data_IF_709087051112
#
_entry.id   IF_709087051112
#
_cell.length_a   1.000
_cell.length_b   1.000
_cell.length_c   1.000
_cell.angle_alpha   90.00
_cell.angle_beta   90.00
_cell.angle_gamma   90.00
#
_symmetry.space_group_name_H-M   'P 1'
#
loop_
_entity.id
_entity.type
_entity.pdbx_description
1 polymer ?
#
# COMPACT_ATOMS: atom_id res chain seq x y z
N UNK A 1 16.81 -13.89 -43.71
CA UNK A 1 18.39 -13.47 -43.58
C UNK A 1 18.74 -13.55 -42.31
N UNK A 2 19.53 -14.70 -41.87
CA UNK A 2 20.17 -15.24 -40.49
C UNK A 2 21.14 -14.04 -40.17
N UNK A 3 20.82 -13.54 -39.07
CA UNK A 3 21.71 -12.46 -38.16
C UNK A 3 23.02 -12.79 -38.40
N UNK A 4 24.18 -11.91 -38.77
CA UNK A 4 25.36 -12.68 -38.70
C UNK A 4 25.62 -12.20 -37.48
N UNK A 5 26.43 -13.09 -36.43
CA UNK A 5 27.04 -13.40 -35.72
C UNK A 5 27.78 -12.00 -35.03
N UNK A 6 27.53 -11.52 -33.97
CA UNK A 6 28.48 -10.17 -33.62
C UNK A 6 29.27 -10.37 -32.73
N UNK A 7 30.53 -11.30 -33.16
CA UNK A 7 31.53 -11.80 -32.92
C UNK A 7 32.72 -10.68 -31.75
N UNK A 8 31.99 -9.37 -31.66
CA UNK A 8 32.74 -8.69 -30.59
C UNK A 8 31.88 -7.82 -30.42
N UNK A 9 31.35 -7.90 -29.28
CA UNK A 9 30.88 -6.95 -28.36
C UNK A 9 32.05 -5.89 -27.21
N UNK A 10 31.56 -4.39 -27.50
CA UNK A 10 32.68 -3.99 -27.17
C UNK A 10 32.23 -3.87 -25.42
N UNK A 11 32.62 -3.53 -24.70
CA UNK A 11 32.74 -3.79 -23.47
C UNK A 11 32.31 -2.70 -22.66
N UNK A 12 30.73 -2.20 -21.74
CA UNK A 12 30.28 -1.42 -21.64
C UNK A 12 31.66 0.24 -20.94
N UNK A 13 32.70 0.01 -20.02
CA UNK A 13 33.85 0.82 -19.75
C UNK A 13 34.43 0.82 -20.52
N UNK A 14 34.70 0.11 -21.90
CA UNK A 14 35.17 0.73 -23.46
C UNK A 14 34.70 2.17 -24.25
N UNK A 15 33.55 1.71 -23.79
CA UNK A 15 32.63 3.05 -24.64
C UNK A 15 33.24 4.45 -24.30
N UNK A 16 33.03 5.84 -25.23
CA UNK A 16 33.29 7.00 -25.51
C UNK A 16 32.23 7.24 -23.92
N UNK A 17 32.88 8.22 -22.89
CA UNK A 17 31.93 8.75 -21.95
C UNK A 17 30.12 9.21 -21.84
N UNK A 18 30.06 9.85 -23.57
CA UNK A 18 29.41 10.30 -24.29
C UNK A 18 28.36 9.25 -24.74
N UNK A 19 28.70 8.33 -24.75
CA UNK A 19 27.96 6.53 -24.79
C UNK A 19 27.57 6.63 -23.64
N UNK A 20 28.28 6.51 -23.07
CA UNK A 20 28.04 5.82 -21.73
C UNK A 20 27.02 6.68 -20.82
N UNK A 21 27.01 7.29 -20.75
CA UNK A 21 25.98 8.89 -20.39
C UNK A 21 24.68 8.66 -21.01
N UNK A 22 24.40 8.90 -22.33
CA UNK A 22 23.30 8.25 -23.02
C UNK A 22 22.83 7.59 -22.57
N UNK A 23 23.71 5.96 -22.87
CA UNK A 23 22.94 4.82 -22.37
C UNK A 23 22.29 4.91 -20.47
N UNK A 24 23.14 5.32 -19.81
CA UNK A 24 22.63 5.51 -18.75
C UNK A 24 21.08 6.97 -18.67
N UNK A 25 21.44 7.68 -19.40
CA UNK A 25 19.90 8.83 -19.97
C UNK A 25 18.86 7.87 -20.05
N UNK A 26 18.67 7.20 -21.03
CA UNK A 26 17.91 6.07 -21.60
C UNK A 26 17.41 5.39 -20.20
N UNK A 27 18.61 4.58 -19.25
CA UNK A 27 17.89 3.94 -18.29
C UNK A 27 17.31 4.94 -17.13
N UNK A 28 17.64 6.06 -17.15
CA UNK A 28 17.79 7.47 -16.29
C UNK A 28 16.14 7.66 -16.04
N UNK A 29 16.12 7.72 -17.63
CA UNK A 29 14.54 8.51 -18.22
C UNK A 29 13.54 7.46 -17.73
N UNK A 30 13.91 5.86 -17.18
CA UNK A 30 13.14 4.70 -17.27
C UNK A 30 12.89 4.58 -15.63
N UNK A 31 13.24 5.59 -14.75
CA UNK A 31 13.96 5.34 -13.70
C UNK A 31 12.95 5.96 -12.83
N UNK A 32 12.30 5.81 -11.77
CA UNK A 32 12.14 5.18 -10.92
C UNK A 32 11.88 3.66 -11.53
N UNK A 33 11.78 2.29 -11.28
CA UNK A 33 11.41 0.91 -11.87
C UNK A 33 9.94 0.79 -11.61
N UNK A 34 9.78 0.75 -12.71
CA UNK A 34 7.96 0.38 -12.24
C UNK A 34 7.54 -0.99 -11.40
N UNK A 35 8.05 -0.78 -10.22
CA UNK A 35 7.98 -2.11 -8.99
C UNK A 35 6.19 -1.73 -8.55
N UNK A 36 5.65 -2.92 -8.17
CA UNK A 36 4.36 -2.84 -7.32
C UNK A 36 4.88 -1.82 -5.99
N UNK A 37 4.21 -0.78 -5.41
CA UNK A 37 4.57 -0.51 -4.08
C UNK A 37 3.25 -0.16 -3.49
N UNK A 38 3.16 -0.41 -2.20
CA UNK A 38 1.55 0.01 -1.48
C UNK A 38 1.31 1.77 -0.93
N UNK A 39 0.47 1.83 -1.37
CA UNK A 39 0.32 3.47 -0.92
C UNK A 39 -0.29 3.29 0.42
N UNK A 40 0.18 3.11 1.26
CA UNK A 40 -0.93 3.93 2.58
C UNK A 40 -1.50 5.32 2.90
N UNK A 41 -2.60 5.41 2.51
CA UNK A 41 -3.47 6.70 2.88
C UNK A 41 -3.42 7.51 4.23
N UNK A 42 -2.88 8.33 3.71
CA UNK A 42 -2.77 9.54 5.15
C UNK A 42 -3.56 10.86 5.23
N UNK A 43 -4.22 11.14 6.71
CA UNK A 43 -3.81 10.80 7.94
C UNK A 43 -4.36 9.68 7.39
N UNK A 44 -4.45 8.53 8.95
CA UNK A 44 -4.85 7.23 9.33
C UNK A 44 -5.89 7.29 10.24
N UNK A 45 -6.12 8.60 10.83
CA UNK A 45 -7.89 9.01 11.26
C UNK A 45 -8.29 9.85 10.13
N UNK A 46 -9.35 9.72 9.47
CA UNK A 46 -10.51 10.78 8.84
C UNK A 46 -11.64 11.02 9.31
N UNK A 47 -12.21 12.02 9.57
CA UNK A 47 -13.37 12.73 10.20
C UNK A 47 -14.27 12.40 9.31
N UNK A 48 -15.29 11.17 9.49
CA UNK A 48 -16.33 11.15 8.41
C UNK A 48 -17.64 12.14 8.27
N UNK A 49 -17.86 13.22 9.72
CA UNK A 49 -18.60 14.24 9.53
C UNK A 49 -17.99 15.52 8.44
N UNK A 50 -16.55 15.76 8.36
CA UNK A 50 -16.15 17.10 8.08
C UNK A 50 -16.27 16.69 6.34
N UNK A 51 -16.47 15.65 5.53
CA UNK A 51 -16.17 15.28 4.32
C UNK A 51 -14.85 15.54 4.24
N UNK A 52 -14.03 14.78 5.26
CA UNK A 52 -12.65 15.05 5.14
C UNK A 52 -12.10 13.94 4.62
N UNK A 53 -10.72 14.14 3.69
CA UNK A 53 -10.50 13.21 1.99
C UNK A 53 -9.10 12.73 2.59
N UNK A 54 -7.91 11.98 2.31
CA UNK A 54 -6.67 11.35 2.79
C UNK A 54 -5.89 12.51 1.20
N UNK A 55 -5.25 13.02 2.21
CA UNK A 55 -3.90 14.01 1.81
C UNK A 55 -3.80 13.61 0.47
N UNK A 56 -3.63 14.52 -0.76
CA UNK A 56 -2.84 14.39 -1.94
C UNK A 56 -1.74 15.27 -2.24
N UNK A 57 -0.80 15.23 -2.97
CA UNK A 57 -0.63 14.01 -3.95
C UNK A 57 -0.69 12.32 -3.07
N UNK A 58 -1.17 11.71 -3.80
CA UNK A 58 -0.64 10.15 -3.35
C UNK A 58 0.31 9.80 -3.76
N UNK A 59 1.66 9.42 -2.97
CA UNK A 59 2.77 9.08 -3.18
C UNK A 59 3.15 7.75 -2.30
N UNK A 60 4.38 6.56 -2.82
CA UNK A 60 4.62 5.68 -2.67
C UNK A 60 6.21 5.57 -2.66
N UNK A 61 7.11 4.67 -1.38
CA UNK A 61 8.28 4.84 -0.89
C UNK A 61 8.70 4.06 -2.14
N UNK A 62 9.88 3.90 -2.70
CA UNK A 62 10.26 3.21 -3.57
C UNK A 62 11.75 2.71 -2.86
N UNK A 63 12.33 1.61 -3.65
CA UNK A 63 13.48 1.30 -3.62
C UNK A 63 14.63 2.27 -4.61
N UNK A 64 15.86 2.34 -3.66
CA UNK A 64 16.66 2.56 -4.75
C UNK A 64 16.74 1.93 -5.97
N UNK A 65 16.71 3.09 -7.03
CA UNK A 65 16.78 2.15 -8.00
C UNK A 65 18.24 1.49 -8.61
N UNK A 66 17.99 0.12 -9.31
CA UNK A 66 19.25 -0.34 -9.70
C UNK A 66 20.62 0.60 -9.77
N UNK A 67 20.15 1.73 -10.78
CA UNK A 67 21.12 2.45 -11.19
C UNK A 67 22.24 2.97 -10.72
N UNK A 68 21.43 3.16 -9.36
CA UNK A 68 21.97 3.94 -8.42
C UNK A 68 23.20 3.05 -7.64
N UNK A 69 23.06 1.96 -7.89
CA UNK A 69 24.00 0.51 -7.09
C UNK A 69 25.04 0.18 -8.29
N UNK A 70 24.76 0.60 -9.88
CA UNK A 70 25.87 0.12 -10.47
C UNK A 70 27.11 0.81 -10.91
N UNK A 71 27.29 1.86 -10.74
CA UNK A 71 28.60 2.77 -10.76
C UNK A 71 28.50 4.09 -10.67
N UNK A 72 29.70 5.26 -9.97
CA UNK A 72 29.85 6.53 -9.63
C UNK A 72 28.97 7.40 -10.82
N UNK A 73 28.85 7.19 -12.03
CA UNK A 73 29.00 7.59 -13.17
C UNK A 73 26.92 7.93 -13.33
N UNK A 74 26.37 6.49 -13.04
CA UNK A 74 25.03 6.19 -13.34
C UNK A 74 24.50 6.33 -12.06
N UNK A 75 25.22 6.63 -10.66
CA UNK A 75 24.48 7.64 -10.00
C UNK A 75 24.64 9.18 -10.15
N UNK A 76 25.61 9.70 -11.01
CA UNK A 76 25.18 10.81 -11.20
C UNK A 76 24.14 11.45 -11.94
N UNK A 77 24.25 10.20 -12.89
CA UNK A 77 22.80 10.60 -14.26
C UNK A 77 21.66 10.32 -13.34
N UNK A 78 21.32 9.45 -12.37
CA UNK A 78 20.10 8.94 -11.25
C UNK A 78 19.69 10.22 -10.69
N UNK A 79 21.09 10.73 -10.29
CA UNK A 79 20.64 11.89 -9.57
C UNK A 79 20.13 13.28 -10.30
N UNK A 80 21.06 13.37 -10.97
CA UNK A 80 20.35 14.45 -11.87
C UNK A 80 18.90 14.28 -12.94
N UNK A 81 18.36 13.28 -12.85
CA UNK A 81 17.24 13.31 -13.80
C UNK A 81 16.14 13.42 -12.77
N UNK A 82 15.66 14.14 -13.33
CA UNK A 82 14.47 14.94 -12.47
C UNK A 82 13.37 13.56 -11.99
N UNK A 83 13.34 12.51 -12.54
CA UNK A 83 12.18 11.44 -12.11
C UNK A 83 12.92 10.83 -10.92
N UNK A 84 14.09 10.98 -10.54
CA UNK A 84 14.25 10.46 -9.01
C UNK A 84 14.13 11.41 -7.92
N UNK A 85 12.83 11.27 -7.48
CA UNK A 85 12.50 12.27 -6.37
C UNK A 85 12.89 11.66 -5.20
N UNK A 86 13.06 12.61 -4.16
CA UNK A 86 13.72 12.46 -2.80
C UNK A 86 13.14 13.33 -1.88
N UNK A 87 12.95 12.99 -1.01
CA UNK A 87 12.24 13.37 0.60
C UNK A 87 12.75 12.97 1.58
N UNK A 88 12.80 14.07 2.37
CA UNK A 88 13.32 13.50 3.80
C UNK A 88 12.50 12.68 4.88
N UNK A 89 13.02 11.72 5.04
CA UNK A 89 13.01 10.93 6.72
C UNK A 89 13.34 10.54 7.62
N UNK A 90 12.67 11.82 8.42
CA UNK A 90 13.20 11.64 9.90
C UNK A 90 13.32 10.40 10.46
N UNK A 91 12.79 9.32 10.57
CA UNK A 91 13.28 7.95 10.75
C UNK A 91 14.44 7.35 10.64
N UNK A 92 14.76 7.62 9.08
CA UNK A 92 15.85 7.09 7.92
C UNK A 92 16.99 7.95 8.67
N UNK A 93 17.03 9.39 8.48
CA UNK A 93 17.95 10.51 9.00
C UNK A 93 18.57 10.47 7.93
N UNK A 94 18.27 10.30 6.61
CA UNK A 94 18.17 10.71 4.92
C UNK A 94 17.12 10.82 4.02
N UNK A 95 17.56 11.25 3.15
CA UNK A 95 16.54 11.49 1.80
C UNK A 95 15.96 9.59 1.11
N UNK A 96 14.90 9.83 1.55
CA UNK A 96 14.46 8.69 0.61
C UNK A 96 13.87 8.57 -0.76
N UNK A 97 14.01 7.56 -1.36
CA UNK A 97 13.27 7.92 -3.38
C UNK A 97 11.76 7.81 -3.08
N UNK A 98 11.07 8.19 -3.80
CA UNK A 98 9.74 8.26 -3.93
C UNK A 98 9.19 8.15 -5.39
N UNK A 99 7.79 8.27 -5.25
CA UNK A 99 7.01 8.37 -6.37
C UNK A 99 5.54 8.84 -6.73
N UNK A 100 4.94 9.31 -7.31
CA UNK A 100 3.67 9.63 -7.03
C UNK A 100 2.75 7.99 -7.40
N UNK A 101 1.99 8.00 -7.04
CA UNK A 101 0.94 6.83 -6.95
C UNK A 101 0.75 6.53 -8.47
N UNK A 102 0.78 5.30 -8.99
CA UNK A 102 0.38 4.89 -9.87
C UNK A 102 -0.68 3.65 -9.88
N UNK A 103 -1.85 4.22 -10.25
CA UNK A 103 -3.14 3.12 -9.77
C UNK A 103 -3.14 2.01 -10.58
N UNK A 104 -2.35 1.39 -11.79
CA UNK A 104 -1.83 0.52 -12.37
C UNK A 104 -1.25 -0.70 -12.09
N UNK A 105 -0.26 -0.36 -11.03
CA UNK A 105 0.68 -1.22 -10.51
C UNK A 105 0.70 -1.08 -8.97
N UNK A 106 0.38 0.14 -8.60
CA UNK A 106 0.53 0.12 -6.88
C UNK A 106 -0.88 -0.35 -6.62
N UNK A 107 -0.96 -0.79 -5.08
CA UNK A 107 -1.59 -1.35 -4.42
C UNK A 107 -2.38 -0.28 -3.34
N UNK A 108 -3.60 0.60 -3.27
CA UNK A 108 -3.80 1.78 -2.42
C UNK A 108 -4.18 1.12 -1.16
N UNK A 109 -3.56 1.08 -0.43
CA UNK A 109 -4.48 0.61 0.85
C UNK A 109 -5.07 1.90 2.25
N UNK A 110 -5.67 1.65 2.73
CA UNK A 110 -6.28 1.95 3.88
C UNK A 110 -6.74 0.95 5.01
N UNK A 111 -6.88 2.08 6.25
CA UNK A 111 -7.53 1.23 6.96
C UNK A 111 -8.89 1.63 7.91
N UNK A 112 -9.50 0.93 8.83
CA UNK A 112 -10.44 0.89 9.58
C UNK A 112 -11.25 2.62 9.66
N UNK A 113 -10.27 3.69 10.51
CA UNK A 113 -10.68 4.73 10.16
C UNK A 113 -10.79 5.52 9.40
N UNK A 114 -10.45 5.20 7.78
CA UNK A 114 -10.38 5.46 6.35
C UNK A 114 -11.60 5.28 5.92
N UNK A 115 -12.14 4.61 5.71
CA UNK A 115 -13.22 3.89 5.00
C UNK A 115 -14.17 4.58 4.38
N UNK A 116 -14.82 5.12 5.39
CA UNK A 116 -16.25 6.10 4.97
C UNK A 116 -15.59 7.16 4.47
N UNK A 117 -14.54 8.34 4.76
CA UNK A 117 -14.16 8.82 3.95
C UNK A 117 -13.62 8.40 2.68
N UNK A 118 -12.96 7.43 2.53
CA UNK A 118 -13.14 6.40 0.82
C UNK A 118 -14.15 6.26 0.27
N UNK A 119 -15.49 5.66 0.94
CA UNK A 119 -16.26 5.94 0.15
C UNK A 119 -16.88 6.94 -0.14
N UNK A 120 -17.20 8.38 0.67
CA UNK A 120 -17.07 9.50 0.35
C UNK A 120 -16.45 10.15 -0.66
N UNK A 121 -14.89 10.16 -0.79
CA UNK A 121 -13.94 10.53 -2.08
C UNK A 121 -14.54 9.93 -2.68
N UNK A 122 -14.86 8.64 -3.45
CA UNK A 122 -15.34 8.10 -4.39
C UNK A 122 -16.31 8.75 -5.03
N UNK A 123 -17.21 9.26 -4.61
CA UNK A 123 -18.82 9.12 -5.15
C UNK A 123 -18.36 10.53 -5.84
N UNK A 124 -17.43 11.52 -5.54
CA UNK A 124 -16.73 12.57 -6.45
C UNK A 124 -16.42 12.57 -7.56
N UNK A 125 -17.27 13.00 -8.48
CA UNK A 125 -17.00 13.43 -9.93
C UNK A 125 -15.51 13.58 -9.97
N UNK A 126 -14.56 14.34 -9.45
CA UNK A 126 -13.27 14.60 -9.85
C UNK A 126 -12.41 13.64 -9.40
N UNK A 127 -12.44 12.62 -8.96
CA UNK A 127 -11.75 11.30 -8.24
C UNK A 127 -12.46 10.49 -9.53
N UNK A 128 -13.15 10.42 -10.53
CA UNK A 128 -13.40 9.55 -10.71
C UNK A 128 -12.37 9.08 -12.16
N UNK A 129 -11.39 9.48 -12.62
CA UNK A 129 -10.23 8.94 -13.67
C UNK A 129 -9.17 8.00 -12.40
N UNK A 130 -8.90 8.74 -11.28
CA UNK A 130 -7.98 7.90 -10.45
C UNK A 130 -9.06 6.68 -10.18
N UNK A 131 -9.89 6.51 -9.87
CA UNK A 131 -11.32 5.66 -9.08
C UNK A 131 -11.22 4.67 -10.37
N UNK A 132 -10.82 4.37 -11.80
CA UNK A 132 -11.32 3.95 -13.02
C UNK A 132 -10.09 3.29 -13.14
N UNK A 133 -9.11 3.79 -12.73
CA UNK A 133 -7.67 3.59 -13.34
C UNK A 133 -6.85 2.43 -12.22
N UNK A 134 -8.02 2.30 -11.46
CA UNK A 134 -7.23 1.48 -10.01
C UNK A 134 -7.51 -0.17 -10.18
N UNK A 135 -6.20 -0.78 -10.34
CA UNK A 135 -6.37 -2.07 -10.32
C UNK A 135 -6.18 -2.82 -9.25
N UNK A 136 -5.34 -2.37 -7.96
CA UNK A 136 -5.18 -3.39 -7.41
C UNK A 136 -5.50 -2.21 -5.79
N UNK A 137 -6.12 -3.34 -4.58
CA UNK A 137 -6.71 -2.09 -3.69
C UNK A 137 -6.35 -3.70 -2.23
N UNK A 138 -5.97 -3.10 -1.05
CA UNK A 138 -5.95 -3.45 0.29
C UNK A 138 -6.90 -2.61 1.41
N UNK A 139 -7.41 -3.43 1.82
CA UNK A 139 -8.42 -3.01 3.04
C UNK A 139 -7.70 -4.35 4.23
N UNK A 140 -7.71 -2.80 5.69
CA UNK A 140 -7.59 -3.96 7.01
C UNK A 140 -9.32 -4.70 7.06
N UNK A 141 -8.70 -5.50 7.56
CA UNK A 141 -9.49 -6.42 7.77
C UNK A 141 -10.96 -5.90 8.48
N UNK A 142 -10.55 -5.29 9.56
CA UNK A 142 -11.95 -4.67 10.29
C UNK A 142 -12.44 -3.76 9.55
N UNK A 143 -11.98 -2.87 8.39
CA UNK A 143 -13.07 -2.33 7.85
C UNK A 143 -13.97 -2.84 7.04
N UNK A 144 -14.06 -4.49 6.77
CA UNK A 144 -14.71 -4.92 6.34
C UNK A 144 -16.37 -5.02 6.85
N UNK A 145 -16.62 -4.12 7.47
CA UNK A 145 -17.79 -4.46 8.30
C UNK A 145 -19.34 -4.20 7.77
N UNK A 146 -19.27 -3.86 6.66
CA UNK A 146 -19.95 -3.66 5.69
C UNK A 146 -19.99 -4.57 3.97
N UNK A 147 -20.46 -5.48 3.73
CA UNK A 147 -19.87 -6.29 2.48
C UNK A 147 -21.13 -5.74 1.11
N UNK A 148 -22.24 -5.08 1.86
CA UNK A 148 -23.00 -4.38 0.35
C UNK A 148 -22.23 -2.83 0.13
N UNK A 149 -21.42 -2.49 1.16
CA UNK A 149 -20.99 -1.22 0.59
C UNK A 149 -19.74 -1.47 -0.47
N UNK A 150 -19.10 -2.54 0.17
CA UNK A 150 -17.65 -3.28 -0.35
C UNK A 150 -18.23 -3.60 -1.55
N UNK A 151 -19.47 -3.97 -1.28
CA UNK A 151 -20.00 -4.59 -3.31
C UNK A 151 -20.06 -3.39 -4.27
N UNK A 152 -21.19 -2.34 -3.19
CA UNK A 152 -21.00 -0.95 -4.68
C UNK A 152 -19.33 -0.60 -4.89
N UNK A 153 -18.94 -0.06 -3.99
CA UNK A 153 -17.50 0.08 -4.24
C UNK A 153 -16.78 -0.90 -5.16
N UNK A 154 -16.74 -1.70 -5.50
CA UNK A 154 -16.28 -2.71 -6.28
C UNK A 154 -16.63 -2.27 -7.55
N UNK A 155 -18.31 -2.33 -7.93
CA UNK A 155 -18.83 -2.61 -9.17
C UNK A 155 -19.61 -1.34 -9.60
N UNK A 156 -19.52 -0.33 -8.84
CA UNK A 156 -19.29 0.84 -9.38
C UNK A 156 -18.37 2.03 -9.54
N UNK A 157 -17.52 2.08 -8.72
CA UNK A 157 -16.49 3.26 -8.76
C UNK A 157 -14.79 2.23 -9.07
N UNK A 158 -14.38 1.36 -8.75
CA UNK A 158 -13.73 0.20 -9.43
C UNK A 158 -13.94 -0.85 -10.55
N UNK A 159 -14.45 -0.43 -11.64
CA UNK A 159 -14.85 -1.95 -12.46
C UNK A 159 -13.87 -2.32 -12.96
N UNK A 160 -12.56 -1.70 -13.11
CA UNK A 160 -11.44 -2.41 -13.31
C UNK A 160 -10.54 -2.87 -12.63
N UNK A 161 -11.39 -3.30 -11.12
CA UNK A 161 -10.35 -3.61 -9.81
C UNK A 161 -10.08 -4.81 -10.57
N UNK A 162 -8.72 -5.82 -10.30
CA UNK A 162 -7.90 -6.72 -10.23
C UNK A 162 -7.68 -7.37 -9.26
N UNK A 163 -7.29 -6.74 -7.92
CA UNK A 163 -7.18 -7.36 -6.56
C UNK A 163 -7.82 -6.37 -5.72
N UNK A 164 -8.39 -7.69 -5.14
CA UNK A 164 -8.77 -6.97 -3.38
C UNK A 164 -8.36 -7.75 -2.27
N UNK A 165 -7.15 -7.24 -1.39
CA UNK A 165 -6.60 -7.99 -0.26
C UNK A 165 -7.19 -7.57 0.86
N UNK A 166 -7.78 -8.56 1.83
CA UNK A 166 -7.67 -8.04 3.14
C UNK A 166 -6.35 -8.45 3.92
N UNK A 167 -6.04 -7.24 4.14
CA UNK A 167 -4.74 -7.37 4.92
C UNK A 167 -5.11 -7.41 6.67
N UNK A 168 -4.33 -8.74 7.04
CA UNK A 168 -4.26 -8.91 8.74
C UNK A 168 -2.61 -8.43 9.11
N UNK A 169 -3.13 -8.30 10.51
CA UNK A 169 -1.71 -7.76 11.07
C UNK A 169 -0.60 -8.10 11.21
N UNK A 170 -0.84 -9.54 10.79
CA UNK A 170 0.32 -10.90 11.32
C UNK A 170 0.02 -12.31 10.77
N UNK A 171 0.62 -13.13 10.32
CA UNK A 171 0.37 -14.28 10.16
C UNK A 171 -0.20 -15.33 11.26
N UNK A 172 -0.36 -14.77 12.60
CA UNK A 172 -0.31 -15.47 13.82
C UNK A 172 -2.08 -16.06 13.73
N UNK A 173 -2.22 -16.95 14.83
CA UNK A 173 -3.90 -16.93 15.57
C UNK A 173 -4.47 -15.93 16.11
N UNK A 174 -3.17 -14.93 16.59
CA UNK A 174 -4.16 -13.62 17.04
C UNK A 174 -5.10 -12.86 16.68
N UNK A 175 -5.55 -12.61 15.05
CA UNK A 175 -6.00 -11.97 14.37
C UNK A 175 -7.44 -12.42 14.92
N UNK A 176 -8.47 -10.93 14.83
CA UNK A 176 -9.70 -11.02 15.60
C UNK A 176 -10.32 -10.30 13.69
N UNK A 177 -11.49 -10.18 13.47
CA UNK A 177 -12.33 -9.62 12.61
C UNK A 177 -11.99 -8.19 12.05
N UNK A 178 -11.87 -8.14 13.45
CA UNK A 178 -11.95 -6.65 13.77
C UNK A 178 -10.59 -5.99 14.01
N UNK A 179 -9.37 -6.92 14.19
CA UNK A 179 -8.44 -6.65 14.34
C UNK A 179 -7.94 -4.96 14.20
N UNK A 180 -7.68 -3.90 14.88
CA UNK A 180 -6.88 -2.90 13.85
C UNK A 180 -5.66 -2.58 13.92
N UNK A 181 -4.47 -2.14 13.31
CA UNK A 181 -3.36 -1.92 13.67
C UNK A 181 -2.40 -1.10 12.73
N UNK A 182 -1.57 -0.55 13.40
CA UNK A 182 -1.32 0.63 12.41
C UNK A 182 0.13 0.01 11.26
N UNK A 183 -0.27 0.77 10.22
CA UNK A 183 0.29 0.24 8.87
C UNK A 183 1.97 0.14 9.07
N UNK A 184 3.13 -0.66 8.42
CA UNK A 184 4.71 -0.36 8.46
C UNK A 184 4.70 1.49 8.11
N UNK A 185 5.84 1.76 9.16
CA UNK A 185 6.44 3.28 9.29
C UNK A 185 7.54 3.11 8.33
N UNK A 186 7.71 2.07 7.54
CA UNK A 186 9.36 2.38 6.65
C UNK A 186 8.52 1.74 5.60
N UNK A 187 9.75 1.31 4.50
CA UNK A 187 9.36 0.73 2.98
C UNK A 187 8.58 -0.47 3.48
N UNK A 188 7.44 -0.76 2.89
CA UNK A 188 6.76 -1.94 3.03
C UNK A 188 6.35 -2.62 1.68
N UNK A 189 6.04 -3.84 2.09
CA UNK A 189 4.88 -4.63 0.99
C UNK A 189 3.68 -5.19 1.38
N UNK A 190 2.91 -5.69 0.45
CA UNK A 190 2.15 -6.90 1.26
C UNK A 190 2.30 -7.85 0.71
N UNK A 191 2.09 -9.19 1.60
CA UNK A 191 2.67 -10.66 1.19
C UNK A 191 1.66 -11.06 1.28
N UNK A 192 1.65 -12.35 0.80
CA UNK A 192 0.47 -13.13 0.44
C UNK A 192 0.64 -14.29 1.57
N UNK A 193 -0.42 -14.46 2.17
CA UNK A 193 -0.24 -15.38 3.88
C UNK A 193 -0.36 -16.74 2.77
N UNK A 194 0.67 -17.42 2.90
CA UNK A 194 0.75 -19.22 2.52
C UNK A 194 -0.50 -20.06 2.54
N UNK A 195 -0.64 -20.91 1.64
CA UNK A 195 -1.69 -21.94 1.91
C UNK A 195 -1.93 -22.69 3.11
N UNK A 196 -0.49 -22.82 3.43
CA UNK A 196 -0.20 -24.23 4.43
C UNK A 196 -0.43 -23.04 6.19
N UNK A 197 -0.06 -21.84 5.72
CA UNK A 197 -0.43 -21.01 7.13
C UNK A 197 -2.00 -20.58 6.95
N UNK A 198 -2.46 -20.26 6.19
CA UNK A 198 -4.09 -19.87 6.35
C UNK A 198 -4.95 -21.23 6.51
N UNK A 199 -4.65 -22.59 6.67
CA UNK A 199 -5.22 -23.29 6.95
C UNK A 199 -5.25 -23.35 8.51
N UNK A 200 -3.98 -23.21 8.95
CA UNK A 200 -3.82 -23.45 10.47
C UNK A 200 -4.30 -21.98 10.96
N UNK A 201 -4.36 -21.21 10.55
CA UNK A 201 -4.64 -19.74 10.90
C UNK A 201 -6.54 -19.52 10.67
N UNK A 202 -6.59 -18.83 12.83
CA UNK A 202 -7.56 -19.00 12.95
C UNK A 202 -8.17 -17.49 13.14
N UNK A 203 -9.22 -17.32 12.81
CA UNK A 203 -10.04 -15.73 12.31
C UNK A 203 -11.50 -15.98 14.00
N UNK A 204 -10.97 -14.82 14.95
CA UNK A 204 -12.57 -14.77 15.61
C UNK A 204 -13.14 -13.63 15.29
N UNK A 205 -14.64 -13.98 15.94
CA UNK A 205 -15.51 -13.06 15.74
C UNK A 205 -16.13 -12.15 14.73
N UNK A 206 -15.93 -13.12 13.46
CA UNK A 206 -17.61 -12.83 12.55
C UNK A 206 -18.25 -12.82 12.49
N UNK A 207 -18.70 -11.52 12.52
CA UNK A 207 -20.09 -11.17 12.77
C UNK A 207 -21.16 -11.18 12.27
N UNK A 208 -21.29 -12.76 11.71
CA UNK A 208 -22.46 -13.27 10.66
C UNK A 208 -23.37 -14.17 11.14
N UNK A 209 -21.79 -14.90 11.95
CA UNK A 209 -22.05 -16.94 12.17
C UNK A 209 -22.36 -17.24 13.07
N UNK A 210 -22.19 -16.05 14.13
CA UNK A 210 -22.67 -16.46 15.87
C UNK A 210 -24.06 -16.15 16.11
N UNK A 211 -25.08 -17.28 16.60
CA UNK A 211 -26.42 -17.07 16.94
C UNK A 211 -25.88 -15.63 18.16
N UNK A 212 -26.93 -14.83 18.14
CA UNK A 212 -26.69 -13.81 19.38
C UNK A 212 -25.95 -13.97 19.68
N UNK A 213 -24.59 -13.18 19.47
CA UNK A 213 -23.30 -12.86 20.54
C UNK A 213 -22.37 -13.98 20.68
N UNK A 214 -22.37 -15.13 20.49
CA UNK A 214 -21.45 -16.08 20.16
C UNK A 214 -20.00 -15.47 19.01
N UNK A 215 -19.21 -15.71 19.70
CA UNK A 215 -17.83 -15.70 18.80
C UNK A 215 -17.39 -16.30 17.97
N UNK A 216 -17.60 -16.67 16.53
CA UNK A 216 -17.58 -17.65 16.06
C UNK A 216 -15.82 -17.84 15.57
N UNK A 217 -15.41 -19.06 16.02
CA UNK A 217 -13.91 -19.20 15.50
C UNK A 217 -13.81 -19.89 13.95
N UNK A 218 -13.31 -19.39 12.92
CA UNK A 218 -13.06 -19.80 12.16
C UNK A 218 -12.04 -19.93 11.12
N UNK A 219 -11.56 -21.10 10.22
CA UNK A 219 -10.11 -21.00 10.04
C UNK A 219 -9.99 -19.46 8.94
N UNK A 220 -9.09 -18.80 8.59
CA UNK A 220 -8.83 -17.93 7.85
C UNK A 220 -8.97 -18.14 6.35
N UNK A 221 -8.92 -19.38 5.45
CA UNK A 221 -9.38 -20.39 4.51
C UNK A 221 -11.32 -19.59 4.12
N UNK A 222 -11.66 -20.09 5.69
CA UNK A 222 -13.30 -20.09 5.30
C UNK A 222 -13.74 -19.10 5.78
N UNK A 223 -13.32 -18.31 6.14
CA UNK A 223 -13.33 -16.55 6.21
C UNK A 223 -13.06 -16.01 5.00
N UNK A 224 -12.19 -16.31 4.13
CA UNK A 224 -12.02 -16.02 2.91
C UNK A 224 -13.28 -16.22 1.66
N UNK A 225 -13.36 -17.73 1.87
CA UNK A 225 -14.37 -18.03 1.28
C UNK A 225 -16.20 -17.19 1.43
N UNK A 226 -15.71 -17.09 2.80
CA UNK A 226 -17.41 -16.45 3.39
C UNK A 226 -17.41 -14.99 2.80
N UNK A 227 -16.40 -13.88 2.84
CA UNK A 227 -16.01 -12.47 2.19
C UNK A 227 -16.51 -12.79 0.68
N UNK A 228 -16.12 -13.67 -0.15
CA UNK A 228 -16.12 -13.93 -1.29
C UNK A 228 -17.86 -14.14 -1.96
N UNK A 229 -18.68 -14.87 -0.82
CA UNK A 229 -19.92 -15.54 -0.91
C UNK A 229 -21.17 -14.36 -0.70
N UNK A 230 -20.17 -13.68 0.54
CA UNK A 230 -21.44 -12.47 1.30
C UNK A 230 -21.33 -11.21 -0.12
N UNK A 231 -19.90 -11.06 -0.87
CA UNK A 231 -19.93 -10.13 -1.66
C UNK A 231 -20.76 -9.99 -2.91
N UNK A 232 -20.92 -11.70 -3.08
CA UNK A 232 -21.42 -11.99 -4.82
C UNK A 232 -22.56 -11.94 -4.39
N UNK A 233 -23.41 -12.43 -2.88
CA UNK A 233 -24.71 -12.24 -3.07
C UNK A 233 -25.11 -10.98 -2.19
N UNK A 234 -24.60 -9.84 -2.02
CA UNK A 234 -24.87 -8.42 -1.37
C UNK A 234 -25.15 -8.03 -2.98
N UNK A 235 -25.09 -8.20 -4.07
CA UNK A 235 -26.09 -7.67 -5.36
C UNK A 235 -26.80 -6.78 -5.20
N UNK A 236 -27.22 -5.98 -5.09
CA UNK A 236 -28.34 -5.31 -5.23
C UNK A 236 -29.54 -5.62 -5.78
N UNK A 237 -31.18 -5.60 -5.66
CA UNK A 237 -31.96 -6.12 -6.47
C UNK A 237 -31.73 -5.50 -7.94
N UNK A 238 -32.31 -6.34 -9.18
CA UNK A 238 -31.83 -5.99 -10.23
C UNK A 238 -32.27 -4.17 -10.68
N UNK A 239 -33.16 -3.85 -10.14
CA UNK A 239 -33.35 -2.27 -10.54
C UNK A 239 -32.37 -1.50 -10.17
N UNK A 240 -31.10 -1.75 -9.75
CA UNK A 240 -29.97 -0.95 -9.28
C UNK A 240 -29.28 -1.05 -10.11
N UNK A 241 -29.00 -2.41 -10.73
CA UNK A 241 -28.00 -2.98 -11.90
C UNK A 241 -28.00 -2.28 -13.27
N UNK A 242 -29.41 -2.13 -13.57
CA UNK A 242 -30.02 -1.47 -15.19
C UNK A 242 -29.21 -0.36 -15.71
N UNK A 243 -28.13 0.38 -14.41
CA UNK A 243 -27.98 1.62 -14.47
C UNK A 243 -26.22 1.48 -14.56
N UNK A 244 -25.98 0.44 -14.53
CA UNK A 244 -24.55 0.13 -14.43
C UNK A 244 -23.91 0.33 -15.74
N UNK A 245 -23.22 1.19 -16.35
CA UNK A 245 -22.42 1.85 -17.61
C UNK A 245 -21.29 1.21 -18.01
N UNK A 246 -20.78 0.49 -17.20
CA UNK A 246 -19.35 -0.60 -17.08
C UNK A 246 -19.72 -1.63 -16.95
N UNK A 247 -18.82 -2.70 -18.19
CA UNK A 247 -18.78 -3.97 -18.28
C UNK A 247 -16.92 -3.59 -17.69
N UNK A 248 -16.79 -4.09 -16.61
CA UNK A 248 -15.34 -3.73 -16.16
C UNK A 248 -14.67 -5.36 -16.06
N UNK A 249 -13.61 -5.62 -15.80
CA UNK A 249 -12.33 -6.75 -15.22
C UNK A 249 -13.41 -7.46 -13.79
N UNK A 250 -13.80 -6.61 -12.84
CA UNK A 250 -14.20 -7.12 -11.40
C UNK A 250 -15.45 -7.47 -11.43
N UNK A 251 -16.47 -7.31 -12.29
CA UNK A 251 -17.94 -7.94 -11.91
C UNK A 251 -18.70 -8.34 -13.52
N UNK A 252 -19.05 -9.58 -13.61
CA UNK A 252 -19.53 -9.85 -14.74
C UNK A 252 -21.05 -9.43 -14.51
N UNK A 253 -21.89 -8.64 -14.93
CA UNK A 253 -23.09 -8.04 -15.26
C UNK A 253 -23.99 -9.29 -15.74
N UNK A 254 -23.58 -10.10 -16.91
CA UNK A 254 -24.41 -11.00 -16.92
C UNK A 254 -24.36 -12.25 -15.94
N UNK A 255 -23.57 -12.93 -15.11
CA UNK A 255 -23.13 -14.15 -14.62
C UNK A 255 -23.78 -13.43 -13.12
N UNK A 256 -24.00 -12.42 -12.86
CA UNK A 256 -24.31 -11.77 -11.55
C UNK A 256 -23.15 -11.88 -10.48
N UNK A 257 -21.88 -12.27 -10.87
CA UNK A 257 -20.31 -12.42 -10.01
C UNK A 257 -19.71 -11.74 -10.21
N UNK A 258 -18.61 -11.88 -9.23
CA UNK A 258 -17.15 -11.47 -9.67
C UNK A 258 -16.24 -12.46 -10.15
N UNK A 259 -15.86 -11.39 -11.65
CA UNK A 259 -14.86 -12.24 -12.44
C UNK A 259 -14.09 -11.47 -12.31
N UNK A 260 -12.98 -12.17 -12.61
CA UNK A 260 -11.37 -11.73 -12.42
C UNK A 260 -10.67 -11.19 -11.14
N UNK A 261 -11.71 -10.84 -9.94
CA UNK A 261 -10.75 -10.44 -9.19
C UNK A 261 -10.70 -11.64 -8.14
N UNK A 262 -9.27 -11.32 -8.03
CA UNK A 262 -8.49 -11.90 -6.99
C UNK A 262 -8.48 -11.33 -5.66
N UNK A 263 -9.70 -12.19 -4.67
CA UNK A 263 -9.60 -12.29 -3.57
C UNK A 263 -8.24 -12.56 -2.54
N UNK A 264 -7.40 -11.83 -2.00
CA UNK A 264 -6.46 -12.03 -1.10
C UNK A 264 -6.37 -12.02 0.38
N UNK A 265 -6.16 -13.02 0.91
CA UNK A 265 -4.91 -12.37 2.42
C UNK A 265 -3.99 -12.76 2.71
N UNK A 266 -3.19 -10.85 3.16
CA UNK A 266 -2.55 -10.57 2.85
C UNK A 266 -1.77 -9.94 4.02
N UNK A 267 -0.74 -9.67 4.70
CA UNK A 267 0.11 -8.79 5.99
C UNK A 267 1.35 -8.22 5.49
N UNK A 268 1.31 -7.16 6.05
CA UNK A 268 2.38 -6.10 5.73
C UNK A 268 3.48 -7.05 6.09
N UNK A 269 4.55 -6.85 5.54
CA UNK A 269 6.20 -7.07 5.40
C UNK A 269 6.56 -5.81 5.56
N UNK A 270 7.36 -5.09 6.68
CA UNK A 270 8.37 -3.66 6.44
C UNK A 270 9.86 -4.21 5.88
N UNK A 271 10.39 -3.19 5.39
CA UNK A 271 11.93 -3.53 5.54
C UNK A 271 12.77 -3.21 6.44
N UNK A 272 13.73 -4.31 7.04
CA UNK A 272 14.37 -3.72 8.27
C UNK A 272 15.66 -4.36 7.48
N UNK A 273 16.84 -3.80 7.95
CA UNK A 273 18.24 -3.95 7.72
C UNK A 273 18.62 -3.49 9.10
N UNK A 274 20.09 -4.86 9.44
CA UNK A 274 20.52 -4.45 10.58
C UNK A 274 22.11 -5.41 10.52
N UNK A 275 23.35 -4.75 10.70
CA UNK A 275 24.17 -5.10 10.72
C UNK A 275 25.00 -6.63 10.66
N UNK A 276 23.59 -7.25 12.13
CA UNK A 276 24.01 -8.45 12.19
C UNK A 276 22.98 -9.53 10.88
N UNK A 277 22.01 -9.19 10.55
CA UNK A 277 21.51 -10.02 10.09
C UNK A 277 20.53 -9.76 8.85
N UNK A 278 21.86 -8.66 7.85
CA UNK A 278 21.49 -7.98 6.88
C UNK A 278 19.92 -7.50 6.43
N UNK A 279 19.86 -8.17 5.01
CA UNK A 279 18.31 -7.13 5.11
C UNK A 279 17.00 -8.30 5.20
N UNK A 280 16.01 -8.09 5.87
CA UNK A 280 14.86 -8.54 6.16
C UNK A 280 13.57 -7.98 5.85
N UNK A 281 12.41 -8.72 5.91
CA UNK A 281 11.24 -8.74 5.69
C UNK A 281 10.30 -9.02 6.26
N UNK A 282 9.89 -8.30 8.06
CA UNK A 282 9.30 -8.69 8.84
C UNK A 282 7.69 -8.19 9.00
N UNK A 283 7.01 -8.83 9.52
CA UNK A 283 5.89 -9.12 9.87
C UNK A 283 5.27 -7.81 11.23
N UNK A 284 5.54 -6.54 11.12
CA UNK A 284 5.51 -5.75 11.79
C UNK A 284 3.73 -5.19 12.74
N UNK A 285 3.19 -5.43 11.89
CA UNK A 285 1.84 -5.01 12.51
C UNK A 285 1.31 -5.74 13.47
N UNK A 286 1.60 -6.70 13.31
CA UNK A 286 1.77 -8.02 14.77
C UNK A 286 1.47 -6.94 16.38
N UNK A 287 2.50 -6.35 16.00
CA UNK A 287 2.87 -5.52 17.21
C UNK A 287 2.55 -4.43 17.34
N UNK A 288 1.93 -3.72 16.40
CA UNK A 288 1.23 -2.84 16.42
C UNK A 288 -0.45 -2.82 16.30
N UNK A 289 -0.95 -3.89 16.97
CA UNK A 289 -2.55 -3.82 17.29
C UNK A 289 -2.76 -2.75 17.86
N UNK A 290 -4.05 -2.01 17.67
CA UNK A 290 -4.40 -1.23 18.63
C UNK A 290 -5.61 -2.41 19.04
N UNK A 291 -5.61 -2.21 20.43
CA UNK A 291 -6.26 -3.22 20.98
C UNK A 291 -7.76 -2.24 21.46
N UNK A 292 -8.63 -2.69 21.81
CA UNK A 292 -10.19 -2.61 21.75
C UNK A 292 -9.95 -0.98 22.80
N UNK A 293 -9.06 -0.40 22.81
CA UNK A 293 -8.79 1.10 23.80
C UNK A 293 -8.59 2.33 23.10
N UNK A 294 -9.61 2.66 23.29
CA UNK A 294 -9.68 4.09 22.44
C UNK A 294 -8.91 4.98 22.16
N UNK A 295 -8.03 4.71 23.57
CA UNK A 295 -6.80 5.64 23.58
C UNK A 295 -5.74 5.27 22.36
N UNK A 296 -5.92 4.37 21.33
CA UNK A 296 -4.88 3.63 20.65
C UNK A 296 -5.37 3.69 18.99
N UNK A 297 -6.71 4.87 19.01
CA UNK A 297 -6.69 5.81 17.76
C UNK A 297 -5.81 6.29 17.09
N UNK A 298 -5.08 6.38 15.83
CA UNK A 298 -4.28 7.72 15.16
C UNK A 298 -5.06 8.72 15.34
N UNK A 299 -4.22 9.69 16.27
CA UNK A 299 -4.79 11.27 16.12
C UNK A 299 -5.06 11.62 14.98
N UNK A 300 -6.45 12.13 14.74
CA UNK A 300 -6.70 12.99 13.74
C UNK A 300 -6.31 14.21 13.42
N UNK A 301 -5.86 14.61 12.42
CA UNK A 301 -4.67 15.73 11.59
C UNK A 301 -5.95 16.80 10.90
N UNK A 302 -5.94 17.91 11.21
CA UNK A 302 -6.79 18.86 10.42
C UNK A 302 -5.96 18.92 9.30
N UNK A 303 -6.65 19.70 8.09
CA UNK A 303 -6.03 19.90 6.58
C UNK A 303 -5.37 20.93 6.56
N UNK A 304 -5.54 22.09 7.16
CA UNK A 304 -4.53 22.42 7.34
C UNK A 304 -2.84 22.48 8.45
N UNK A 305 -3.26 21.22 9.67
CA UNK A 305 -1.25 20.80 9.85
C UNK A 305 -1.07 19.99 8.89
N UNK A 306 -1.57 19.09 7.68
CA UNK A 306 -1.46 18.38 6.96
C UNK A 306 0.27 18.67 6.31
N UNK A 307 1.62 18.17 6.38
CA UNK A 307 2.34 18.61 5.74
C UNK A 307 2.35 17.70 4.11
N UNK A 308 3.01 18.81 3.06
CA UNK A 308 3.39 18.15 1.77
C UNK A 308 3.97 16.78 1.92
N UNK A 309 3.04 15.62 0.97
CA UNK A 309 3.65 14.22 1.73
C UNK A 309 5.38 14.07 0.50
N UNK A 310 5.48 15.39 -0.65
CA UNK A 310 6.53 15.50 -1.44
C UNK A 310 7.48 15.80 -0.94
N UNK A 311 7.66 16.53 0.26
CA UNK A 311 8.51 17.24 0.94
C UNK A 311 9.06 16.53 2.08
N UNK A 312 8.21 15.89 2.66
CA UNK A 312 7.90 14.92 4.37
C UNK A 312 7.52 13.86 4.07
N UNK A 313 8.07 13.00 4.51
CA UNK A 313 7.21 11.55 4.81
C UNK A 313 6.16 11.60 6.39
N UNK A 314 5.30 11.91 5.49
CA UNK A 314 3.88 11.78 6.70
C UNK A 314 4.12 10.32 7.75
N UNK A 315 4.12 9.77 7.13
CA UNK A 315 4.21 8.07 8.07
C UNK A 315 5.27 8.25 9.05
N UNK A 316 6.09 8.75 9.02
CA UNK A 316 7.28 8.82 10.38
C UNK A 316 6.39 9.59 11.09
N UNK A 317 5.41 10.18 11.15
CA UNK A 317 4.71 11.54 12.32
C UNK A 317 3.61 10.35 13.00
N UNK A 318 2.92 9.54 12.30
CA UNK A 318 1.80 9.10 12.90
C UNK A 318 1.92 7.69 13.53
N UNK A 319 3.56 7.28 13.10
CA UNK A 319 3.75 5.84 13.60
C UNK A 319 4.47 5.81 14.87
N UNK A 320 4.10 6.75 15.77
CA UNK A 320 4.67 7.08 17.38
C UNK A 320 6.16 5.97 17.20
N UNK A 321 6.71 5.85 16.15
CA UNK A 321 7.86 5.21 16.27
C UNK A 321 9.12 5.93 16.29
N UNK A 322 9.97 5.85 17.63
CA UNK A 322 11.22 6.23 17.71
C UNK A 322 11.71 5.36 17.30
N UNK A 323 12.62 6.03 16.13
CA UNK A 323 14.21 5.24 15.64
C UNK A 323 14.79 4.12 16.57
N UNK A 324 15.11 2.93 15.77
CA UNK A 324 15.96 2.34 16.55
C UNK A 324 17.13 3.34 17.06
N UNK A 325 17.14 3.45 18.64
CA UNK A 325 18.84 3.72 19.13
C UNK A 325 19.79 3.15 17.76
N UNK A 326 20.04 4.10 16.56
CA UNK A 326 20.94 3.25 15.83
C UNK A 326 22.52 3.78 16.80
N UNK A 327 23.31 2.58 17.26
CA UNK A 327 24.38 2.58 17.93
C UNK A 327 25.14 3.40 16.71
N UNK A 328 25.25 3.85 15.79
CA UNK A 328 26.12 4.59 15.16
C UNK A 328 25.74 5.51 14.51
N UNK A 329 24.22 6.28 14.96
CA UNK A 329 24.10 7.54 14.66
C UNK A 329 25.80 8.31 14.81
N UNK A 330 26.43 9.63 14.15
CA UNK A 330 26.77 10.45 15.21
C UNK A 330 26.23 10.87 15.85
N UNK A 331 26.56 11.42 17.24
CA UNK A 331 25.94 12.41 17.98
C UNK A 331 25.84 13.51 17.47
N UNK A 332 24.38 14.29 17.51
CA UNK A 332 23.49 15.09 16.53
C UNK A 332 25.22 16.28 16.93
N UNK A 333 25.86 16.94 15.44
CA UNK A 333 27.08 18.03 15.69
C UNK A 333 26.19 19.15 16.37
N UNK A 334 26.50 19.35 17.66
CA UNK A 334 26.26 20.29 18.46
C UNK A 334 26.08 21.62 18.07
N UNK A 335 25.53 21.70 17.75
CA UNK A 335 25.29 23.29 16.46
C UNK A 335 23.78 23.39 15.82
N UNK A 336 22.76 22.31 15.89
CA UNK A 336 21.71 22.96 15.01
C UNK A 336 20.53 22.81 16.20
N UNK A 337 20.24 22.89 16.79
CA UNK A 337 19.32 23.00 18.16
C UNK A 337 18.51 23.75 19.19
N UNK A 338 18.77 24.87 19.21
CA UNK A 338 19.13 26.21 19.58
C UNK A 338 18.43 27.51 19.32
N UNK A 339 17.31 27.57 18.16
CA UNK A 339 16.62 28.89 17.92
C UNK A 339 15.13 27.92 17.76
N UNK A 340 14.69 28.36 18.98
CA UNK A 340 12.72 28.44 19.00
C UNK A 340 12.66 28.95 20.16
#
# INVERSE_FOLDING_TARGET
MAPLPLHNFMLFPKLPVEIRLMIWGLVGDSAPERVPEVCILWPFSLEVMSSDQPHQPFVVDTAWPSLMHACRESREVALRSKNLRLRFSPLAGFAVPFRNFDPEIDTLHWGFYQVWSMFSMFRREENRPLIQSLRHMSLETAALFNPRELFYFITLATPFLRTLAFVFADSSNQNHAKTIFKPPARRCRLRDIPDEVANGMTIRGTPHYGQQGQSVQTSLRRFMELRREELEGSCPQPRLMLTLPYEGTAWDNKQKKLHELQIKAQTFVEYEWTQAKGVQWLEVCGHRRLGNQEELRPRYIPAMERKNPEEYRVLDDESGWLPPENPNRPPPLDGEGSEA
#
